data_IF_645754774614
#
_entry.id   IF_645754774614
#
_cell.length_a   1.000
_cell.length_b   1.000
_cell.length_c   1.000
_cell.angle_alpha   90.00
_cell.angle_beta   90.00
_cell.angle_gamma   90.00
#
_symmetry.space_group_name_H-M   'P 1'
#
loop_
_entity.id
_entity.type
_entity.pdbx_description
1 polymer ?
#
# COMPACT_ATOMS: atom_id res chain seq x y z
N UNK A 1 0.66 24.24 4.93
CA UNK A 1 0.86 23.34 3.32
C UNK A 1 0.20 24.92 2.48
N UNK A 2 0.73 25.48 2.23
CA UNK A 2 0.72 27.12 1.64
C UNK A 2 1.50 27.64 1.32
N UNK A 3 1.71 27.64 -0.12
CA UNK A 3 2.33 28.95 -1.07
C UNK A 3 2.09 30.30 -0.03
N UNK A 4 2.82 30.82 0.03
CA UNK A 4 3.02 32.29 0.32
C UNK A 4 1.67 32.86 -0.47
N UNK A 5 1.11 34.28 0.14
CA UNK A 5 -0.23 34.86 -0.32
C UNK A 5 0.10 35.37 -1.93
N UNK A 6 1.86 35.48 -2.35
CA UNK A 6 1.95 36.02 -3.40
C UNK A 6 1.84 35.24 -4.45
N UNK A 7 2.80 33.91 -4.39
CA UNK A 7 2.59 32.77 -5.25
C UNK A 7 1.23 31.95 -5.06
N UNK A 8 0.62 31.66 -4.29
CA UNK A 8 -0.97 31.92 -3.98
C UNK A 8 -1.88 32.25 -5.33
N UNK A 9 -2.07 33.75 -4.89
CA UNK A 9 -2.38 34.88 -5.79
C UNK A 9 -1.83 34.44 -7.10
N UNK A 10 -0.95 34.59 -7.73
CA UNK A 10 -0.14 33.65 -8.69
C UNK A 10 -0.73 33.07 -9.62
N UNK A 11 -1.32 31.68 -9.12
CA UNK A 11 -1.48 30.56 -9.68
C UNK A 11 -3.45 30.87 -9.50
N UNK A 12 -3.86 31.44 -8.60
CA UNK A 12 -5.15 31.65 -8.53
C UNK A 12 -5.56 32.62 -9.86
N UNK A 13 -4.89 33.53 -9.68
CA UNK A 13 -5.39 34.69 -11.00
C UNK A 13 -5.22 33.97 -12.18
N UNK A 14 -4.05 33.45 -12.71
CA UNK A 14 -4.07 32.11 -13.81
C UNK A 14 -4.74 31.28 -14.24
N UNK A 15 -5.78 30.95 -12.84
CA UNK A 15 -6.34 29.53 -12.93
C UNK A 15 -5.47 28.40 -12.94
N UNK A 16 -4.64 28.49 -12.46
CA UNK A 16 -3.88 27.28 -12.27
C UNK A 16 -3.43 26.50 -11.15
N UNK A 17 -4.02 25.20 -11.44
CA UNK A 17 -4.03 24.60 -9.99
C UNK A 17 -3.05 23.32 -10.45
N UNK A 18 -2.92 22.30 -9.20
CA UNK A 18 -2.30 21.09 -9.48
C UNK A 18 -2.74 19.95 -11.25
N UNK A 19 -1.95 19.81 -11.18
CA UNK A 19 -2.17 18.82 -12.54
C UNK A 19 -2.47 19.92 -13.92
N UNK A 20 -2.35 21.13 -13.71
CA UNK A 20 -2.36 21.76 -15.19
C UNK A 20 -0.88 21.96 -16.02
N UNK A 21 -1.09 21.81 -17.26
CA UNK A 21 0.48 21.89 -18.13
C UNK A 21 0.54 23.76 -18.20
N UNK A 22 1.58 24.33 -17.25
CA UNK A 22 1.98 25.58 -17.76
C UNK A 22 3.04 26.00 -18.11
N UNK A 23 2.89 27.37 -18.43
CA UNK A 23 4.05 28.27 -19.24
C UNK A 23 4.46 29.34 -17.32
N UNK A 24 5.83 28.74 -17.28
CA UNK A 24 6.21 29.83 -16.26
C UNK A 24 7.51 30.44 -16.54
N UNK A 25 7.42 31.83 -16.52
CA UNK A 25 8.34 32.81 -16.63
C UNK A 25 9.05 33.06 -14.80
N UNK A 26 10.23 32.67 -14.46
CA UNK A 26 10.34 33.67 -13.72
C UNK A 26 12.53 33.72 -13.51
N UNK A 27 12.57 34.43 -13.34
CA UNK A 27 14.54 34.86 -12.83
C UNK A 27 14.70 34.84 -14.84
N UNK A 28 14.25 35.42 -15.70
CA UNK A 28 14.49 35.61 -16.86
C UNK A 28 14.81 34.18 -17.78
N UNK A 29 14.20 33.32 -17.43
CA UNK A 29 14.01 31.89 -17.73
C UNK A 29 12.49 31.48 -18.24
N UNK A 30 12.26 31.20 -19.09
CA UNK A 30 10.49 30.60 -19.06
C UNK A 30 10.63 28.50 -19.26
N UNK A 31 9.82 27.96 -18.56
CA UNK A 31 9.67 26.70 -18.10
C UNK A 31 8.48 26.22 -18.31
N UNK A 32 7.97 25.15 -18.94
CA UNK A 32 7.03 24.70 -19.64
C UNK A 32 6.71 23.42 -18.72
N UNK A 33 5.51 23.18 -18.18
CA UNK A 33 5.63 21.64 -17.48
C UNK A 33 4.42 21.49 -16.47
N UNK A 34 4.18 20.53 -15.93
CA UNK A 34 2.64 20.15 -15.44
C UNK A 34 3.24 20.51 -13.89
N UNK A 35 1.89 21.12 -13.46
CA UNK A 35 1.81 21.79 -12.04
C UNK A 35 1.85 20.24 -11.05
N UNK A 36 3.32 20.29 -10.08
CA UNK A 36 2.95 19.35 -8.92
C UNK A 36 2.64 19.87 -7.40
N UNK A 37 2.01 18.76 -6.80
CA UNK A 37 1.75 18.98 -5.72
C UNK A 37 2.72 20.14 -4.88
N UNK A 38 2.19 21.04 -3.84
CA UNK A 38 3.31 21.65 -2.98
C UNK A 38 3.40 20.84 -1.70
N UNK A 39 4.81 20.70 -1.14
CA UNK A 39 4.84 19.63 0.04
C UNK A 39 5.26 20.45 1.19
N UNK A 40 4.88 19.90 2.52
CA UNK A 40 5.26 20.96 3.45
C UNK A 40 7.06 20.99 3.58
N UNK A 41 7.68 20.40 2.93
CA UNK A 41 9.20 20.78 2.90
C UNK A 41 9.82 21.25 1.96
N UNK A 42 8.93 22.30 0.95
CA UNK A 42 8.96 23.11 -0.10
C UNK A 42 9.28 24.54 0.52
N UNK A 43 9.75 25.24 0.12
CA UNK A 43 9.93 26.61 0.37
C UNK A 43 8.30 27.38 -0.07
N UNK A 44 7.91 28.59 0.55
CA UNK A 44 6.20 28.75 0.13
C UNK A 44 6.20 29.68 -1.31
N UNK A 45 7.32 29.94 -1.61
CA UNK A 45 7.68 30.74 -3.04
C UNK A 45 8.31 29.91 -3.96
N UNK A 46 7.93 28.55 -3.97
CA UNK A 46 8.62 27.54 -4.94
C UNK A 46 7.23 26.81 -5.68
N UNK A 47 6.90 27.22 -6.92
CA UNK A 47 6.36 26.37 -8.09
C UNK A 47 7.30 25.15 -8.29
N UNK A 48 6.54 23.95 -7.75
CA UNK A 48 7.41 22.92 -8.53
C UNK A 48 6.32 22.20 -9.62
N UNK A 49 7.50 22.35 -10.88
CA UNK A 49 7.09 21.64 -12.42
C UNK A 49 7.64 20.29 -12.56
N UNK A 50 6.69 19.66 -13.18
CA UNK A 50 7.15 18.70 -14.18
C UNK A 50 7.44 18.55 -15.57
N UNK A 51 8.79 18.59 -16.07
CA UNK A 51 9.05 19.07 -17.67
C UNK A 51 8.83 17.69 -18.28
N UNK A 52 8.84 17.74 -19.22
CA UNK A 52 8.23 16.99 -20.70
C UNK A 52 9.37 16.16 -20.41
N UNK A 53 10.88 16.10 -20.42
CA UNK A 53 11.92 15.24 -19.66
C UNK A 53 11.32 14.31 -18.50
N UNK A 54 10.23 14.52 -17.90
CA UNK A 54 10.11 13.68 -16.62
C UNK A 54 10.63 14.32 -15.51
N UNK A 55 11.23 14.81 -15.32
CA UNK A 55 12.15 15.52 -13.96
C UNK A 55 11.08 16.78 -13.52
N UNK A 56 11.38 16.80 -12.20
CA UNK A 56 10.66 17.88 -11.04
C UNK A 56 11.37 19.00 -11.22
N UNK A 57 11.00 20.16 -11.45
CA UNK A 57 12.08 20.91 -11.11
C UNK A 57 11.10 22.00 -9.99
N UNK A 58 11.75 22.67 -8.86
CA UNK A 58 11.72 23.63 -8.45
C UNK A 58 12.32 25.07 -8.59
N UNK A 59 10.81 26.05 -8.78
CA UNK A 59 11.26 27.08 -9.32
C UNK A 59 10.82 28.35 -8.65
N UNK A 60 11.87 28.92 -7.55
CA UNK A 60 11.33 30.43 -7.30
C UNK A 60 10.62 31.25 -7.79
N UNK A 61 9.33 31.42 -7.11
CA UNK A 61 8.94 32.65 -7.90
C UNK A 61 8.72 34.04 -7.17
N UNK A 62 8.96 34.94 -8.03
CA UNK A 62 9.04 36.63 -7.45
C UNK A 62 7.88 37.45 -8.14
N UNK A 63 7.71 39.17 -7.31
CA UNK A 63 6.93 39.56 -8.12
C UNK A 63 6.67 39.64 -9.64
N UNK A 64 8.04 39.52 -10.13
CA UNK A 64 7.99 39.44 -11.79
C UNK A 64 7.66 38.49 -12.54
N UNK A 65 7.29 37.66 -11.67
CA UNK A 65 7.05 35.97 -12.63
C UNK A 65 5.47 36.28 -13.01
N UNK A 66 5.60 35.48 -14.08
CA UNK A 66 3.99 35.28 -14.94
C UNK A 66 3.84 33.52 -15.23
N UNK A 67 2.48 33.43 -14.98
CA UNK A 67 2.17 31.99 -15.08
C UNK A 67 0.54 32.10 -16.08
N UNK A 68 1.14 30.84 -17.17
CA UNK A 68 -0.07 30.77 -18.08
C UNK A 68 -0.69 29.44 -17.93
N UNK A 69 -1.90 29.10 -18.21
CA UNK A 69 -2.33 28.19 -18.04
C UNK A 69 -1.99 27.80 -19.80
N UNK A 70 -1.71 26.38 -19.92
CA UNK A 70 -2.04 25.88 -21.16
C UNK A 70 -3.02 24.67 -21.51
N UNK A 71 -3.26 23.88 -20.71
CA UNK A 71 -4.21 22.51 -20.72
C UNK A 71 -4.62 22.33 -19.07
N UNK A 72 -5.83 22.41 -19.05
CA UNK A 72 -6.20 21.50 -17.35
C UNK A 72 -6.21 20.25 -17.49
N UNK A 73 -6.42 20.32 -15.76
CA UNK A 73 -5.85 17.87 -15.88
C UNK A 73 -7.52 17.71 -16.56
N UNK A 74 -6.58 16.65 -16.80
CA UNK A 74 -7.41 15.16 -17.65
C UNK A 74 -7.70 14.59 -16.58
N UNK A 75 -9.46 14.57 -16.24
CA UNK A 75 -9.63 13.18 -15.29
C UNK A 75 -9.57 11.84 -16.19
N UNK A 76 -9.36 11.08 -15.46
CA UNK A 76 -9.46 9.65 -16.08
C UNK A 76 -9.87 8.97 -14.86
N UNK A 77 -11.21 8.08 -15.77
CA UNK A 77 -11.81 7.49 -14.27
C UNK A 77 -11.38 5.98 -14.70
N UNK A 78 -10.79 5.04 -14.04
CA UNK A 78 -10.78 4.00 -13.99
C UNK A 78 -11.63 2.94 -14.20
N UNK A 79 -12.04 2.28 -14.86
CA UNK A 79 -13.13 1.47 -15.24
C UNK A 79 -13.00 0.05 -14.28
N UNK A 80 -13.83 -0.18 -12.90
CA UNK A 80 -13.72 -1.39 -12.43
C UNK A 80 -13.61 -2.53 -13.47
N UNK A 81 -12.88 -3.61 -13.25
CA UNK A 81 -13.17 -4.62 -14.02
C UNK A 81 -14.24 -5.66 -12.94
N UNK A 82 -15.00 -6.64 -13.40
CA UNK A 82 -15.86 -7.57 -12.87
C UNK A 82 -14.79 -8.69 -12.90
N UNK A 83 -14.84 -9.51 -11.44
CA UNK A 83 -13.80 -10.35 -11.27
C UNK A 83 -14.89 -11.85 -10.99
N UNK A 84 -14.36 -12.37 -11.99
CA UNK A 84 -15.62 -13.87 -12.44
C UNK A 84 -14.86 -14.69 -11.32
N UNK A 85 -15.22 -15.36 -9.96
CA UNK A 85 -15.01 -16.80 -9.27
C UNK A 85 -15.12 -18.05 -10.06
N UNK A 86 -13.75 -18.45 -9.95
CA UNK A 86 -13.44 -20.05 -10.47
C UNK A 86 -13.56 -20.66 -9.42
N UNK A 87 -14.78 -21.90 -10.53
CA UNK A 87 -15.03 -22.49 -9.24
C UNK A 87 -14.29 -23.98 -8.77
N UNK A 88 -14.23 -24.36 -7.61
CA UNK A 88 -13.19 -24.85 -6.93
C UNK A 88 -11.80 -24.24 -6.39
N UNK A 89 -11.83 -23.20 -6.56
CA UNK A 89 -10.94 -22.13 -5.72
C UNK A 89 -11.18 -22.02 -4.27
N UNK A 90 -10.48 -21.97 -3.38
CA UNK A 90 -10.69 -21.45 -2.04
C UNK A 90 -10.37 -19.90 -1.77
N UNK A 91 -11.90 -19.17 -1.27
CA UNK A 91 -11.89 -17.87 -1.50
C UNK A 91 -11.51 -17.18 -0.25
N UNK A 92 -10.39 -16.01 -0.21
CA UNK A 92 -9.36 -15.54 0.54
C UNK A 92 -10.30 -14.22 0.57
N UNK A 93 -9.90 -13.59 1.96
CA UNK A 93 -10.31 -12.09 1.84
C UNK A 93 -9.45 -11.07 2.15
N UNK A 94 -9.03 -10.29 1.68
CA UNK A 94 -8.01 -9.15 2.01
C UNK A 94 -9.07 -8.11 2.68
N UNK A 95 -8.44 -7.67 3.55
CA UNK A 95 -8.80 -6.62 4.40
C UNK A 95 -7.55 -5.69 4.63
N UNK A 96 -8.07 -4.22 3.59
CA UNK A 96 -7.28 -3.30 3.78
C UNK A 96 -7.51 -2.58 5.15
N UNK A 97 -6.09 -2.27 5.93
CA UNK A 97 -6.30 -1.55 6.96
C UNK A 97 -5.38 -0.03 6.74
N UNK A 98 -4.74 -0.29 5.58
CA UNK A 98 -3.93 0.73 5.20
C UNK A 98 -2.39 -0.06 5.16
N UNK A 99 -1.03 1.28 4.78
CA UNK A 99 -0.02 0.54 4.43
C UNK A 99 -0.05 0.36 3.16
N UNK A 100 1.48 0.67 2.42
CA UNK A 100 1.90 0.46 1.14
C UNK A 100 1.65 -0.93 0.09
N UNK A 101 1.48 -1.69 0.95
CA UNK A 101 1.86 -3.70 0.23
C UNK A 101 1.27 -3.67 -1.25
N UNK A 102 -0.68 -2.54 -0.93
CA UNK A 102 -1.18 -2.24 -2.70
C UNK A 102 -1.34 -0.87 -2.72
N UNK A 103 -0.15 -0.51 -3.39
CA UNK A 103 0.08 0.49 -4.08
C UNK A 103 0.26 0.46 -4.94
N UNK A 104 0.11 1.81 -6.34
CA UNK A 104 0.28 1.74 -7.68
C UNK A 104 1.13 3.31 -7.98
N UNK A 105 2.63 3.44 -8.82
CA UNK A 105 2.72 4.38 -9.42
C UNK A 105 1.88 5.10 -10.66
N UNK A 106 1.56 6.45 -10.47
CA UNK A 106 1.43 6.79 -11.51
C UNK A 106 2.64 7.86 -12.13
N UNK A 107 2.94 7.31 -13.40
CA UNK A 107 4.25 7.76 -13.58
C UNK A 107 3.92 9.35 -14.24
N UNK A 108 2.21 9.69 -14.70
CA UNK A 108 2.08 10.53 -14.95
C UNK A 108 2.10 11.41 -13.97
N UNK A 109 2.18 11.48 -13.16
CA UNK A 109 2.03 12.44 -11.51
C UNK A 109 3.28 12.49 -10.92
N UNK A 110 3.88 11.04 -10.90
CA UNK A 110 4.81 10.38 -9.87
C UNK A 110 4.20 9.91 -8.33
N UNK A 111 2.82 10.28 -8.41
CA UNK A 111 1.96 10.11 -7.53
C UNK A 111 1.98 8.40 -6.53
N UNK A 112 2.07 7.90 -5.84
CA UNK A 112 1.91 6.90 -5.31
C UNK A 112 -0.16 6.77 -4.66
N UNK A 113 -0.64 5.57 -5.34
CA UNK A 113 -2.24 5.76 -5.07
C UNK A 113 -2.41 4.38 -4.26
N UNK A 114 -2.51 4.35 -3.14
CA UNK A 114 -3.15 2.65 -2.49
C UNK A 114 -4.33 2.35 -3.44
N UNK A 115 -4.01 0.76 -3.24
CA UNK A 115 -5.43 0.28 -4.05
C UNK A 115 -6.54 0.31 -3.52
N UNK A 116 -7.78 0.65 -3.77
CA UNK A 116 -8.96 1.04 -3.32
C UNK A 116 -10.05 -0.01 -3.62
N UNK A 117 -9.23 -0.67 -4.74
CA UNK A 117 -10.92 -2.09 -4.52
C UNK A 117 -10.04 -3.51 -4.88
N UNK A 118 -10.47 -4.37 -5.16
CA UNK A 118 -10.56 -5.87 -5.46
C UNK A 118 -9.97 -5.81 -6.82
N UNK A 119 -10.04 -5.27 -7.20
CA UNK A 119 -9.47 -4.70 -8.76
C UNK A 119 -8.07 -4.48 -9.05
N UNK A 120 -8.26 -3.24 -8.18
CA UNK A 120 -6.27 -2.43 -8.18
C UNK A 120 -5.47 -3.67 -7.33
N UNK A 121 -5.87 -4.60 -6.64
CA UNK A 121 -4.75 -5.26 -6.04
C UNK A 121 -4.93 -6.78 -6.53
N UNK A 122 -6.13 -7.00 -7.20
CA UNK A 122 -5.73 -8.13 -7.66
C UNK A 122 -4.83 -8.21 -9.12
N UNK A 123 -5.00 -6.93 -9.86
CA UNK A 123 -4.33 -6.48 -10.83
C UNK A 123 -2.71 -5.85 -10.78
N UNK A 124 -2.44 -5.57 -9.56
CA UNK A 124 -1.13 -5.68 -9.22
C UNK A 124 -0.21 -7.16 -8.64
N UNK A 125 -1.30 -7.82 -8.28
CA UNK A 125 -0.61 -9.68 -8.43
C UNK A 125 -1.68 -9.97 -9.58
N UNK A 126 -1.13 -10.50 -10.51
CA UNK A 126 -2.43 -11.42 -11.18
C UNK A 126 -2.44 -12.85 -11.32
N UNK A 127 -1.23 -13.34 -10.84
CA UNK A 127 -0.81 -14.40 -9.88
C UNK A 127 -1.82 -15.23 -9.44
N UNK A 128 -1.87 -14.18 -8.02
CA UNK A 128 -2.99 -14.29 -7.19
C UNK A 128 -4.43 -15.43 -7.95
N UNK A 129 -4.70 -14.91 -8.61
CA UNK A 129 -5.89 -15.55 -9.37
C UNK A 129 -5.99 -16.81 -9.31
N UNK A 130 -4.45 -17.86 -9.57
CA UNK A 130 -4.63 -19.05 -9.61
C UNK A 130 -4.60 -20.09 -8.87
N UNK A 131 -4.27 -19.45 -7.61
CA UNK A 131 -4.73 -19.96 -6.00
C UNK A 131 -5.70 -19.59 -5.26
N UNK A 132 -6.43 -18.65 -5.61
CA UNK A 132 -7.82 -18.34 -4.75
C UNK A 132 -8.77 -17.30 -5.52
N UNK A 133 -9.84 -17.31 -5.29
CA UNK A 133 -10.24 -16.82 -5.47
C UNK A 133 -10.68 -15.25 -4.43
N UNK A 134 -10.27 -14.23 -5.02
CA UNK A 134 -10.13 -12.86 -4.09
C UNK A 134 -11.46 -11.94 -4.10
N UNK A 135 -11.36 -11.48 -2.71
CA UNK A 135 -12.49 -10.68 -2.52
C UNK A 135 -11.23 -10.03 -1.50
N UNK A 136 -11.84 -8.44 -2.05
CA UNK A 136 -11.17 -6.98 -0.98
C UNK A 136 -11.99 -6.01 -0.22
N UNK A 137 -11.67 -5.83 0.79
CA UNK A 137 -12.42 -4.59 1.22
C UNK A 137 -11.30 -3.88 1.90
N UNK A 138 -11.80 -2.47 1.94
CA UNK A 138 -10.40 -1.75 2.75
C UNK A 138 -11.67 -1.21 4.18
N UNK A 139 -10.85 -1.61 5.33
CA UNK A 139 -11.80 -1.17 6.38
C UNK A 139 -10.99 0.03 6.82
N UNK A 140 -9.91 0.12 7.41
CA UNK A 140 -9.14 1.58 7.04
C UNK A 140 -8.05 1.77 6.23
N UNK A 141 -7.43 3.14 6.16
CA UNK A 141 -6.74 3.88 5.33
C UNK A 141 -5.85 4.79 6.40
N UNK A 142 -5.16 3.90 7.61
CA UNK A 142 -4.26 4.68 8.37
C UNK A 142 -3.03 4.18 8.46
N UNK A 143 -1.61 4.95 9.13
CA UNK A 143 -0.54 4.52 9.36
C UNK A 143 -0.83 3.70 10.56
N UNK A 144 0.09 2.78 10.41
CA UNK A 144 -0.23 1.35 11.39
C UNK A 144 0.37 2.31 12.88
N UNK A 145 1.50 3.26 12.93
CA UNK A 145 1.90 3.96 14.14
C UNK A 145 0.53 4.75 15.00
N UNK A 146 -0.77 4.89 13.56
CA UNK A 146 -1.62 5.82 14.51
C UNK A 146 -3.21 4.54 14.28
N UNK A 147 -2.51 3.39 14.51
CA UNK A 147 -3.44 2.54 14.86
C UNK A 147 -3.75 1.70 16.43
N UNK A 148 -4.37 1.96 16.91
CA UNK A 148 -5.19 1.67 18.23
C UNK A 148 -6.34 0.75 18.45
N UNK A 149 -7.02 0.14 19.80
CA UNK A 149 -7.35 -0.51 20.60
C UNK A 149 -8.46 -0.42 19.91
N UNK A 150 -8.88 0.35 19.64
CA UNK A 150 -10.51 0.45 19.08
C UNK A 150 -10.55 -0.19 17.72
N UNK A 151 -9.34 0.39 16.82
CA UNK A 151 -9.06 -0.15 15.34
C UNK A 151 -8.67 -1.47 15.20
N UNK A 152 -8.34 -2.44 16.26
CA UNK A 152 -7.80 -3.66 16.76
C UNK A 152 -9.30 -4.88 17.05
N UNK A 153 -10.20 -4.07 17.87
CA UNK A 153 -11.41 -4.13 18.03
C UNK A 153 -12.76 -4.52 16.72
N UNK A 154 -12.44 -3.64 15.92
CA UNK A 154 -13.27 -3.60 14.54
C UNK A 154 -12.65 -4.37 13.75
N UNK A 155 -11.63 -4.49 13.58
CA UNK A 155 -10.83 -5.49 12.83
C UNK A 155 -11.13 -6.67 12.71
N UNK A 156 -10.87 -7.27 14.50
CA UNK A 156 -11.12 -8.71 14.79
C UNK A 156 -12.50 -8.80 14.42
N UNK A 157 -13.92 -8.29 14.58
CA UNK A 157 -15.29 -8.06 14.08
C UNK A 157 -15.56 -8.44 12.87
N UNK A 158 -14.31 -7.85 11.88
CA UNK A 158 -14.72 -7.82 10.83
C UNK A 158 -14.30 -8.99 9.91
N UNK A 159 -13.21 -9.61 10.73
CA UNK A 159 -12.66 -10.83 10.21
C UNK A 159 -13.75 -11.92 10.84
N UNK A 160 -14.01 -11.97 11.82
CA UNK A 160 -15.07 -12.61 12.19
C UNK A 160 -16.13 -12.84 11.36
N UNK A 161 -16.79 -11.93 11.22
CA UNK A 161 -17.72 -11.42 9.76
C UNK A 161 -17.59 -12.01 8.70
N UNK A 162 -16.02 -12.28 7.82
CA UNK A 162 -15.75 -12.68 6.41
C UNK A 162 -15.59 -13.69 7.01
N UNK A 163 -15.17 -14.18 7.62
CA UNK A 163 -15.10 -16.31 8.08
C UNK A 163 -16.42 -16.79 7.81
N UNK A 164 -17.59 -16.13 8.61
CA UNK A 164 -18.63 -16.37 8.88
C UNK A 164 -19.33 -16.31 7.60
N UNK A 165 -19.27 -15.74 6.82
CA UNK A 165 -19.67 -15.48 4.98
C UNK A 165 -18.52 -16.78 4.10
N UNK A 166 -18.07 -17.26 4.84
CA UNK A 166 -17.08 -17.85 3.65
C UNK A 166 -15.91 -18.10 3.36
N UNK A 167 -15.13 -17.40 4.08
CA UNK A 167 -13.79 -16.86 3.89
C UNK A 167 -13.08 -18.11 4.24
N UNK A 168 -12.20 -18.72 3.16
CA UNK A 168 -11.31 -19.72 3.91
C UNK A 168 -10.01 -19.40 4.47
N UNK A 169 -10.28 -17.85 4.29
CA UNK A 169 -8.38 -17.44 4.79
C UNK A 169 -8.90 -15.48 4.67
N UNK A 170 -8.37 -15.59 5.94
CA UNK A 170 -8.08 -13.57 5.39
C UNK A 170 -6.96 -13.27 5.95
N UNK A 171 -6.20 -12.15 4.78
CA UNK A 171 -5.03 -11.65 4.69
C UNK A 171 -5.18 -10.29 4.70
N UNK A 172 -4.71 -9.56 6.16
CA UNK A 172 -4.90 -8.34 6.36
C UNK A 172 -3.18 -7.19 6.06
N UNK A 173 -3.36 -7.18 4.74
CA UNK A 173 -2.39 -6.15 4.50
C UNK A 173 -2.31 -4.64 5.80
N UNK A 174 -1.06 -4.96 5.95
CA UNK A 174 -0.95 -3.83 7.49
C UNK A 174 0.25 -3.31 7.12
N UNK A 175 0.75 -2.00 8.01
CA UNK A 175 1.87 -1.23 7.88
C UNK A 175 2.79 -2.23 8.93
N UNK A 176 4.48 -2.14 8.39
CA UNK A 176 5.29 -3.07 9.21
C UNK A 176 5.37 -2.44 10.96
N UNK A 177 5.45 -1.40 11.17
CA UNK A 177 5.95 -0.87 12.57
C UNK A 177 5.32 -1.05 13.48
N UNK A 178 3.99 -1.73 13.16
CA UNK A 178 2.95 -2.18 14.33
C UNK A 178 2.32 -3.61 14.70
N UNK A 179 2.67 -4.03 13.24
CA UNK A 179 2.09 -5.59 12.45
C UNK A 179 2.07 -6.25 13.76
N UNK A 180 3.30 -6.61 14.35
CA UNK A 180 3.44 -7.54 15.65
C UNK A 180 2.57 -6.99 16.48
N UNK A 181 2.22 -5.83 16.68
CA UNK A 181 1.09 -5.62 18.24
C UNK A 181 -0.12 -6.12 17.72
N UNK A 182 -0.96 -5.66 16.28
CA UNK A 182 -1.98 -6.00 15.72
C UNK A 182 -1.98 -7.34 15.69
N UNK A 183 -0.75 -7.86 15.71
CA UNK A 183 -0.79 -9.43 15.38
C UNK A 183 -1.07 -10.55 17.26
N UNK A 184 -0.45 -9.57 17.73
CA UNK A 184 -1.20 -10.24 19.02
C UNK A 184 -2.05 -10.65 19.73
N UNK A 185 -2.65 -8.65 19.36
CA UNK A 185 -4.07 -8.35 19.87
C UNK A 185 -5.19 -9.82 19.10
N UNK A 186 -5.11 -9.61 17.86
CA UNK A 186 -6.06 -10.71 16.93
C UNK A 186 -5.91 -11.80 17.50
N UNK A 187 -4.32 -12.25 17.82
CA UNK A 187 -4.08 -13.75 18.62
C UNK A 187 -5.12 -13.94 19.72
N UNK A 188 -5.18 -12.91 20.45
CA UNK A 188 -6.22 -12.95 21.44
C UNK A 188 -7.62 -12.61 21.43
N UNK A 189 -8.17 -11.80 20.73
CA UNK A 189 -9.41 -11.40 20.67
C UNK A 189 -9.92 -12.32 19.72
N UNK A 190 -9.62 -13.18 19.15
CA UNK A 190 -10.02 -14.10 17.76
C UNK A 190 -10.00 -15.70 18.77
N UNK A 191 -9.04 -15.93 19.54
CA UNK A 191 -8.87 -17.12 20.29
C UNK A 191 -8.45 -18.26 19.05
N UNK A 192 -10.01 -19.34 19.42
CA UNK A 192 -9.68 -20.55 18.37
C UNK A 192 -10.17 -20.11 17.25
N UNK A 193 -9.66 -19.10 16.23
CA UNK A 193 -10.50 -18.95 15.14
C UNK A 193 -10.19 -20.20 13.84
N UNK A 194 -11.31 -20.64 13.35
CA UNK A 194 -11.03 -21.91 12.43
C UNK A 194 -10.39 -21.85 11.13
N UNK A 195 -10.11 -20.94 10.65
CA UNK A 195 -9.18 -20.54 9.57
C UNK A 195 -8.07 -19.61 9.69
N UNK A 196 -7.39 -19.60 8.95
CA UNK A 196 -5.76 -19.11 8.53
C UNK A 196 -6.35 -17.35 8.42
N UNK A 197 -5.58 -16.83 9.82
CA UNK A 197 -5.60 -14.83 9.59
C UNK A 197 -4.03 -14.30 9.32
N UNK A 198 -4.36 -14.04 8.74
CA UNK A 198 -2.44 -13.80 8.38
C UNK A 198 -2.32 -12.01 8.27
N UNK A 199 -1.61 -11.17 8.76
CA UNK A 199 -1.17 -9.97 8.58
C UNK A 199 0.21 -10.41 7.95
N UNK A 200 0.22 -9.35 6.76
CA UNK A 200 1.47 -9.19 5.84
C UNK A 200 1.89 -7.75 5.79
N UNK A 201 2.76 -7.29 5.23
CA UNK A 201 3.54 -6.16 5.18
C UNK A 201 4.44 -5.96 4.37
N UNK A 202 5.16 -4.84 3.65
CA UNK A 202 6.17 -4.57 2.36
C UNK A 202 7.46 -4.01 3.36
N UNK A 203 8.54 -4.30 3.34
CA UNK A 203 9.43 -3.27 3.95
C UNK A 203 10.05 -2.42 2.90
N UNK A 204 9.71 -2.59 1.29
CA UNK A 204 10.05 -1.73 0.24
C UNK A 204 8.49 -1.16 -0.55
N UNK A 205 8.33 -0.58 -0.43
CA UNK A 205 7.44 0.28 -0.89
C UNK A 205 6.54 -0.33 -2.39
N UNK A 206 5.94 -0.95 -2.61
CA UNK A 206 4.72 -1.15 -3.73
C UNK A 206 5.16 -1.23 -4.82
N UNK A 207 5.50 0.49 -4.94
CA UNK A 207 5.30 1.42 -6.15
C UNK A 207 6.83 0.78 -6.88
N UNK A 208 8.12 0.03 -6.12
CA UNK A 208 9.56 -0.42 -6.36
C UNK A 208 8.90 -1.62 -6.80
N UNK A 209 9.81 -1.70 -8.14
CA UNK A 209 9.76 -3.16 -8.89
C UNK A 209 10.68 -4.18 -8.14
N UNK A 210 11.46 -3.78 -6.70
CA UNK A 210 11.98 -4.09 -6.05
C UNK A 210 11.35 -4.60 -4.70
N UNK A 211 10.14 -4.36 -4.52
CA UNK A 211 9.14 -4.20 -3.73
C UNK A 211 9.11 -5.85 -2.79
N UNK A 212 8.87 -6.06 -1.93
CA UNK A 212 8.52 -7.63 -1.42
C UNK A 212 7.02 -7.87 -0.99
N UNK A 213 6.41 -6.73 -1.75
CA UNK A 213 4.88 -7.13 -0.92
C UNK A 213 3.90 -7.60 -1.90
N UNK A 214 4.40 -8.12 -3.40
CA UNK A 214 3.59 -9.47 -4.40
C UNK A 214 4.30 -10.79 -3.76
N UNK A 215 5.27 -10.56 -3.58
CA UNK A 215 5.82 -12.19 -3.16
C UNK A 215 5.52 -12.80 -1.78
N UNK A 216 5.20 -11.56 -1.01
CA UNK A 216 4.78 -11.68 0.83
C UNK A 216 3.44 -12.24 0.53
N UNK A 217 2.76 -11.23 -0.08
CA UNK A 217 0.75 -11.60 -0.72
C UNK A 217 1.02 -13.05 -1.25
N UNK A 218 1.47 -13.27 -2.16
CA UNK A 218 1.53 -14.65 -2.77
C UNK A 218 2.21 -15.92 -1.82
N UNK A 219 2.66 -15.80 -0.57
CA UNK A 219 3.23 -16.31 0.11
C UNK A 219 2.00 -16.72 1.01
N UNK A 220 1.50 -15.39 1.53
CA UNK A 220 -0.16 -15.64 2.16
C UNK A 220 -0.78 -16.47 1.97
N UNK A 221 -1.33 -16.33 -0.12
CA UNK A 221 -2.40 -16.97 -0.37
C UNK A 221 -1.94 -18.25 -0.42
N UNK A 222 -0.69 -18.57 -0.79
CA UNK A 222 -0.20 -20.46 -0.66
C UNK A 222 -0.80 -20.86 0.89
N UNK A 223 0.29 -20.05 1.98
CA UNK A 223 -0.44 -20.20 3.00
C UNK A 223 -1.78 -21.08 3.45
N UNK A 224 -2.74 -20.28 2.84
CA UNK A 224 -4.16 -20.26 3.02
C UNK A 224 -4.46 -21.25 2.80
N UNK A 225 -4.30 -21.62 1.38
CA UNK A 225 -5.09 -22.69 0.67
C UNK A 225 -4.51 -24.09 0.89
N UNK A 226 -2.94 -24.17 1.17
CA UNK A 226 -2.02 -25.45 0.88
C UNK A 226 -1.28 -25.68 2.73
N UNK A 227 -1.61 -24.85 3.47
CA UNK A 227 -0.52 -25.09 4.99
C UNK A 227 -1.83 -26.06 5.58
N UNK A 228 -3.12 -25.55 5.74
CA UNK A 228 -4.31 -26.26 6.30
C UNK A 228 -3.89 -26.05 7.77
N UNK A 229 -3.71 -24.99 8.14
CA UNK A 229 -3.45 -24.43 9.62
C UNK A 229 -4.39 -22.93 9.77
N UNK A 230 -4.80 -23.11 10.78
CA UNK A 230 -5.71 -22.23 11.92
C UNK A 230 -4.84 -21.61 12.71
N UNK A 231 -5.49 -20.21 12.75
CA UNK A 231 -4.93 -19.34 13.83
C UNK A 231 -4.34 -18.17 13.31
N UNK A 232 -3.87 -16.86 14.05
CA UNK A 232 -3.33 -15.57 13.61
C UNK A 232 -1.96 -15.84 13.70
N UNK A 233 -1.34 -15.37 12.39
CA UNK A 233 0.27 -15.42 11.75
C UNK A 233 0.70 -14.36 11.34
N UNK A 234 2.03 -13.55 11.04
CA UNK A 234 2.65 -13.31 10.29
C UNK A 234 3.52 -13.32 9.33
N UNK A 235 3.34 -13.58 8.22
CA UNK A 235 4.26 -14.08 7.04
C UNK A 235 5.08 -12.68 6.32
N UNK A 236 5.73 -13.20 6.68
CA UNK A 236 7.23 -11.78 5.59
C UNK A 236 8.46 -12.56 5.41
N UNK A 237 8.93 -12.19 4.33
CA UNK A 237 10.53 -12.81 4.28
C UNK A 237 11.03 -13.56 5.07
N UNK A 238 11.99 -14.60 4.97
CA UNK A 238 13.01 -15.22 6.16
C UNK A 238 14.23 -14.53 5.64
N UNK A 239 13.98 -14.41 4.45
CA UNK A 239 16.13 -14.27 3.85
C UNK A 239 15.47 -12.17 3.48
N UNK A 240 16.97 -12.20 3.08
CA UNK A 240 16.80 -10.82 2.36
C UNK A 240 16.32 -11.17 0.25
N UNK A 241 16.80 -12.51 0.14
CA UNK A 241 16.18 -13.00 -1.28
C UNK A 241 14.77 -12.86 -1.63
N UNK A 242 13.68 -13.55 -2.61
CA UNK A 242 12.49 -13.43 -2.51
C UNK A 242 11.92 -15.15 -2.98
N UNK A 243 12.70 -15.71 -2.07
CA UNK A 243 12.12 -16.97 -2.52
C UNK A 243 12.34 -17.60 -1.01
N UNK A 244 12.02 -17.61 0.03
CA UNK A 244 11.73 -17.84 1.73
C UNK A 244 10.84 -16.95 2.41
N UNK A 245 9.55 -17.48 2.70
CA UNK A 245 8.74 -16.66 3.76
C UNK A 245 8.39 -17.87 4.94
N UNK A 246 8.84 -16.51 6.17
CA UNK A 246 8.60 -17.42 7.31
C UNK A 246 7.40 -16.89 7.79
N UNK A 247 6.46 -17.85 8.51
CA UNK A 247 5.49 -18.07 8.80
C UNK A 247 5.68 -18.25 10.54
N UNK A 248 5.39 -16.45 11.32
CA UNK A 248 5.48 -16.24 12.46
C UNK A 248 3.96 -16.50 13.23
N UNK A 249 4.08 -16.87 14.67
CA UNK A 249 2.60 -17.57 15.39
C UNK A 249 2.45 -15.60 15.47
N UNK A 250 1.26 -15.17 15.33
CA UNK A 250 0.96 -13.84 15.76
C UNK A 250 1.16 -13.10 17.07
N UNK A 251 1.55 -14.10 18.29
CA UNK A 251 2.03 -13.65 19.31
C UNK A 251 3.21 -13.34 19.96
N UNK A 252 4.20 -14.26 18.75
CA UNK A 252 5.61 -14.15 19.04
C UNK A 252 6.41 -13.76 17.63
N UNK A 253 5.57 -12.79 17.61
CA UNK A 253 6.38 -12.09 16.04
C UNK A 253 6.59 -10.68 16.44
N UNK A 254 8.33 -9.85 16.12
CA UNK A 254 8.91 -8.78 16.51
C UNK A 254 9.47 -8.26 14.98
N UNK A 255 9.21 -7.42 14.62
CA UNK A 255 10.09 -6.45 14.11
C UNK A 255 11.62 -6.22 14.57
N UNK A 256 12.70 -6.62 14.45
CA UNK A 256 13.12 -6.94 14.82
C UNK A 256 14.71 -6.08 13.55
N UNK A 257 14.44 -5.49 12.74
CA UNK A 257 15.49 -4.68 11.84
C UNK A 257 14.17 -3.59 11.40
N UNK A 258 15.03 -2.26 11.40
CA UNK A 258 14.26 -1.26 10.65
C UNK A 258 13.65 -1.01 9.28
N UNK A 259 14.46 -1.80 8.42
CA UNK A 259 14.32 -1.57 6.85
C UNK A 259 14.94 -3.13 6.44
N UNK A 260 15.42 -3.72 6.41
CA UNK A 260 15.26 -5.26 6.20
C UNK A 260 14.10 -6.17 5.62
N UNK A 261 14.07 -6.83 4.78
CA UNK A 261 12.92 -7.74 4.55
C UNK A 261 13.24 -8.90 5.07
N UNK A 262 14.06 -9.25 5.71
CA UNK A 262 14.03 -10.12 6.92
C UNK A 262 13.41 -9.93 8.19
N UNK A 263 13.19 -8.22 8.46
CA UNK A 263 12.96 -7.34 9.64
C UNK A 263 12.03 -8.92 10.68
N UNK A 264 11.16 -9.31 10.31
CA UNK A 264 10.53 -9.94 11.39
C UNK A 264 10.93 -11.49 11.37
N UNK A 265 10.90 -11.48 13.50
CA UNK A 265 11.08 -12.73 13.83
C UNK A 265 10.29 -13.23 14.52
N UNK A 266 10.53 -14.86 15.16
CA UNK A 266 9.74 -15.30 16.09
C UNK A 266 10.84 -15.19 17.37
N UNK A 267 9.88 -14.69 18.04
CA UNK A 267 11.07 -14.97 19.67
C UNK A 267 10.75 -15.73 20.65
N UNK A 268 11.49 -16.26 21.26
CA UNK A 268 11.30 -17.61 21.90
C UNK A 268 10.40 -18.43 21.49
N UNK A 269 10.43 -18.62 19.96
CA UNK A 269 9.87 -19.81 19.61
C UNK A 269 10.43 -20.12 17.88
N UNK A 270 10.37 -21.33 17.28
CA UNK A 270 10.76 -21.01 16.31
C UNK A 270 9.66 -20.46 15.19
N UNK A 271 9.72 -20.50 13.50
CA UNK A 271 8.75 -20.33 12.88
C UNK A 271 7.65 -21.69 13.03
N UNK A 272 6.43 -21.02 12.52
CA UNK A 272 5.28 -22.42 12.46
C UNK A 272 5.74 -23.24 11.29
N UNK A 273 5.84 -22.40 10.22
CA UNK A 273 6.26 -23.25 9.18
C UNK A 273 7.53 -22.06 8.06
N UNK A 274 7.73 -22.76 7.29
CA UNK A 274 8.46 -21.90 6.06
C UNK A 274 7.75 -22.08 4.64
N UNK A 275 7.43 -20.77 3.93
CA UNK A 275 6.56 -21.01 2.88
C UNK A 275 7.97 -20.85 1.23
N UNK A 276 8.17 -21.68 0.49
CA UNK A 276 9.29 -21.01 -0.79
C UNK A 276 8.40 -20.45 -2.05
N UNK A 277 8.89 -19.90 -2.60
CA UNK A 277 8.52 -18.96 -3.55
C UNK A 277 7.46 -20.37 -4.39
N UNK A 278 7.66 -21.26 -4.58
CA UNK A 278 6.92 -22.36 -5.13
C UNK A 278 5.50 -22.45 -4.50
N UNK A 279 5.63 -22.62 -2.90
CA UNK A 279 4.44 -22.45 -2.25
C UNK A 279 4.40 -23.71 -1.65
N UNK A 280 5.74 -24.54 -1.15
CA UNK A 280 5.95 -26.05 -0.09
C UNK A 280 6.27 -25.42 0.82
N UNK A 281 5.76 -25.66 1.94
CA UNK A 281 5.34 -25.67 3.62
C UNK A 281 6.44 -26.48 3.93
#
# INVERSE_FOLDING_TARGET
MSYSDETKGLLEAAGASEGCMVTLEAGGQTYIGKVMPHHEFSAPDIIILKMKSGYNVGIMVDKDSKITVMEQPAVHEKKEAEIEEKKGLPTLVLIGTGGTIASYVDYRTGAVHPALSTSDMINAIPEIRDVANIRAKVLFSIFSENMDVCNWQELAKCVVDEINNGADGVIIPHGTDTLGYTAAALSFMLGDVPKPVILVGAQRSSDRPSSDASTNLMACAKFCTQGKKAGVFAIMHDTQGDDSFAVHNGARVRKMHTSRRDAFKSINATPVAHVDAAGKI
#
